data_IF_275955438944
#
_entry.id   IF_275955438944
#
_cell.length_a   1.000
_cell.length_b   1.000
_cell.length_c   1.000
_cell.angle_alpha   90.00
_cell.angle_beta   90.00
_cell.angle_gamma   90.00
#
_symmetry.space_group_name_H-M   'P 1'
#
loop_
_entity.id
_entity.type
_entity.pdbx_description
1 polymer ?
#
# COMPACT_ATOMS: atom_id res chain seq x y z
N UNK A 1 -3.14 -11.62 15.39
CA UNK A 1 -2.59 -10.77 14.13
C UNK A 1 -3.87 -10.73 13.07
N UNK A 2 -4.06 -11.45 12.55
CA UNK A 2 -5.11 -11.45 11.18
C UNK A 2 -6.50 -10.95 11.58
N UNK A 3 -7.21 -11.03 13.21
CA UNK A 3 -8.16 -10.30 14.09
C UNK A 3 -7.95 -8.98 13.85
N UNK A 4 -8.73 -8.48 13.63
CA UNK A 4 -8.54 -6.48 14.01
C UNK A 4 -7.58 -6.27 12.97
N UNK A 5 -7.35 -6.35 11.93
CA UNK A 5 -6.44 -6.19 10.50
C UNK A 5 -6.84 -4.54 9.84
N UNK A 6 -8.33 -4.52 9.81
CA UNK A 6 -8.47 -3.19 10.00
C UNK A 6 -8.23 -2.77 8.79
N UNK A 7 -8.60 -3.28 7.57
CA UNK A 7 -8.20 -2.50 6.29
C UNK A 7 -8.82 -1.12 5.94
N UNK A 8 -7.99 -0.38 5.63
CA UNK A 8 -8.72 1.26 5.24
C UNK A 8 -8.23 1.59 3.78
N UNK A 9 -9.00 1.56 2.98
CA UNK A 9 -9.05 2.22 1.58
C UNK A 9 -9.03 3.65 1.23
N UNK A 10 -7.66 4.05 1.09
CA UNK A 10 -7.61 5.87 1.00
C UNK A 10 -8.62 6.53 -0.31
N UNK A 11 -8.98 7.25 -0.14
CA UNK A 11 -9.70 7.97 -0.60
C UNK A 11 -9.30 8.41 -2.49
N UNK A 12 -8.02 8.30 -2.14
CA UNK A 12 -6.91 9.29 -2.84
C UNK A 12 -6.07 8.02 -3.68
N UNK A 13 -5.99 8.15 -5.09
CA UNK A 13 -5.48 7.04 -6.34
C UNK A 13 -4.01 8.14 -5.55
N UNK A 14 -2.72 7.13 -6.05
CA UNK A 14 -1.53 7.47 -5.29
C UNK A 14 -0.78 6.64 -6.67
N UNK A 15 0.40 7.69 -6.68
CA UNK A 15 1.43 6.69 -8.17
C UNK A 15 3.09 6.92 -8.03
N UNK A 16 3.89 6.03 -8.06
CA UNK A 16 5.44 6.21 -7.67
C UNK A 16 6.10 6.88 -9.01
N UNK A 17 6.68 7.89 -8.47
CA UNK A 17 7.33 8.69 -9.36
C UNK A 17 8.66 9.02 -9.18
N UNK A 18 9.63 9.18 -9.81
CA UNK A 18 11.02 9.42 -10.00
C UNK A 18 10.96 10.77 -8.86
N UNK A 19 11.94 11.20 -8.58
CA UNK A 19 12.56 12.54 -7.95
C UNK A 19 13.75 12.63 -8.24
N UNK A 20 13.96 13.76 -8.74
CA UNK A 20 15.82 14.24 -9.11
C UNK A 20 16.17 15.50 -7.92
N UNK A 21 15.26 15.92 -7.28
CA UNK A 21 16.21 16.63 -6.69
C UNK A 21 14.91 16.59 -4.86
N UNK A 22 16.08 16.70 -4.16
CA UNK A 22 15.17 16.48 -2.85
C UNK A 22 13.94 17.78 -2.42
N UNK A 23 14.29 19.04 -3.04
CA UNK A 23 13.73 20.16 -2.82
C UNK A 23 12.54 20.09 -3.26
N UNK A 24 12.09 19.24 -4.25
CA UNK A 24 11.29 19.30 -5.04
C UNK A 24 10.15 18.24 -4.54
N UNK A 25 10.75 17.40 -3.45
CA UNK A 25 9.70 16.60 -2.65
C UNK A 25 8.03 17.25 -2.37
N UNK A 26 6.94 17.22 -3.00
CA UNK A 26 5.88 17.93 -2.39
C UNK A 26 5.70 16.92 -0.95
N UNK A 27 5.10 18.27 -0.32
CA UNK A 27 4.68 18.01 0.94
C UNK A 27 3.82 16.90 1.12
N UNK A 28 2.95 16.77 0.13
CA UNK A 28 1.73 15.71 -0.01
C UNK A 28 2.17 13.84 -0.21
N UNK A 29 3.90 14.31 -0.63
CA UNK A 29 3.85 13.06 -0.32
C UNK A 29 3.73 11.94 0.76
N UNK A 30 3.56 10.73 0.46
CA UNK A 30 3.12 9.98 1.44
C UNK A 30 4.44 9.31 2.02
N UNK A 31 5.78 8.98 0.69
CA UNK A 31 7.03 8.22 0.70
C UNK A 31 7.88 8.55 0.04
N UNK A 32 9.14 8.17 0.46
CA UNK A 32 10.06 8.72 -0.22
C UNK A 32 11.05 7.73 -0.14
N UNK A 33 11.77 7.36 -1.29
CA UNK A 33 12.43 5.91 -1.46
C UNK A 33 13.79 6.12 -1.72
N UNK A 34 14.33 6.20 -1.00
CA UNK A 34 16.28 6.49 -2.04
C UNK A 34 16.75 5.07 -2.21
N UNK A 35 16.76 5.02 -3.61
CA UNK A 35 17.59 3.56 -4.41
C UNK A 35 18.78 3.93 -5.00
N UNK A 36 19.66 3.14 -5.71
CA UNK A 36 20.80 3.57 -5.83
C UNK A 36 20.88 4.29 -7.41
N UNK A 37 19.48 3.77 -8.26
CA UNK A 37 19.36 4.84 -9.26
C UNK A 37 18.86 6.01 -9.13
N UNK A 38 18.35 6.20 -7.66
CA UNK A 38 17.84 7.54 -7.66
C UNK A 38 16.56 7.70 -6.90
N UNK A 39 16.06 8.82 -5.89
CA UNK A 39 14.57 8.90 -5.59
C UNK A 39 13.73 8.56 -5.99
N UNK A 40 12.39 7.54 -5.32
CA UNK A 40 11.14 7.93 -6.28
C UNK A 40 10.55 8.28 -4.88
N UNK A 41 9.30 9.30 -5.13
CA UNK A 41 7.97 9.45 -3.94
C UNK A 41 7.01 8.59 -4.27
N UNK A 42 5.95 8.41 -3.43
CA UNK A 42 4.67 7.95 -3.47
C UNK A 42 4.26 8.96 -3.13
N UNK A 43 3.10 9.87 -4.39
CA UNK A 43 2.31 10.93 -4.72
C UNK A 43 1.20 10.78 -4.52
N UNK A 44 -0.05 11.48 -4.58
CA UNK A 44 -1.52 11.65 -4.92
C UNK A 44 -1.25 11.90 -6.43
N UNK A 45 -2.49 10.74 -7.17
CA UNK A 45 -2.08 10.84 -8.54
C UNK A 45 -2.19 12.09 -9.48
N UNK A 46 -3.16 13.16 -8.66
CA UNK A 46 -3.49 14.51 -9.40
C UNK A 46 -1.89 15.20 -9.04
N UNK A 47 -1.30 14.75 -8.58
CA UNK A 47 0.46 15.96 -8.06
C UNK A 47 1.42 15.02 -8.93
N UNK A 48 1.19 13.96 -9.90
CA UNK A 48 2.16 13.45 -10.95
C UNK A 48 2.15 14.19 -12.19
N UNK A 49 2.99 14.39 -13.07
CA UNK A 49 2.52 14.31 -14.26
C UNK A 49 2.56 13.09 -15.40
N UNK A 50 1.77 13.43 -16.24
CA UNK A 50 1.84 12.20 -17.21
C UNK A 50 0.86 10.88 -17.30
N UNK A 51 1.32 9.89 -18.02
CA UNK A 51 0.45 8.50 -17.73
C UNK A 51 0.74 7.50 -16.26
N UNK A 52 1.46 8.20 -15.12
CA UNK A 52 1.79 7.49 -14.42
C UNK A 52 0.49 6.36 -13.91
N UNK A 53 0.79 4.84 -13.72
CA UNK A 53 -0.14 3.90 -13.23
C UNK A 53 -0.36 3.97 -11.72
N UNK A 54 -1.89 4.50 -11.62
CA UNK A 54 -2.56 4.62 -10.34
C UNK A 54 -2.52 3.43 -9.38
N UNK A 55 -2.46 3.70 -8.40
CA UNK A 55 -2.37 2.75 -7.13
C UNK A 55 -3.32 3.23 -6.07
N UNK A 56 -4.07 2.16 -5.84
CA UNK A 56 -4.98 2.41 -4.49
C UNK A 56 -4.36 2.01 -2.85
N UNK A 57 -3.88 2.63 -1.88
CA UNK A 57 -3.74 2.62 -0.85
C UNK A 57 -4.28 2.15 0.57
N UNK A 58 -4.15 0.60 0.65
CA UNK A 58 -4.78 -0.03 2.01
C UNK A 58 -3.80 0.01 3.18
N UNK A 59 -4.53 1.02 4.13
CA UNK A 59 -3.74 0.76 5.33
C UNK A 59 -4.16 -0.37 6.16
N UNK A 60 -3.42 -1.17 6.79
CA UNK A 60 -3.78 -2.50 7.50
C UNK A 60 -3.74 -1.10 9.02
N UNK A 61 -5.09 -1.17 9.65
CA UNK A 61 -4.85 -0.31 10.97
C UNK A 61 -4.43 -1.05 12.39
N UNK A 62 -3.97 -2.34 12.11
CA UNK A 62 -3.64 -2.73 13.32
C UNK A 62 -2.52 -2.64 13.23
N UNK A 63 -1.73 -2.38 14.52
CA UNK A 63 -0.46 -1.83 15.20
C UNK A 63 0.22 -3.12 14.94
N UNK A 64 1.19 -3.65 14.01
CA UNK A 64 2.05 -4.56 13.68
C UNK A 64 3.30 -4.38 14.43
N UNK A 65 4.25 -5.44 14.75
CA UNK A 65 5.89 -5.16 14.89
C UNK A 65 6.83 -5.48 13.59
N UNK A 66 7.36 -4.86 13.68
CA UNK A 66 8.44 -4.69 12.60
C UNK A 66 9.31 -6.52 12.26
N UNK A 67 9.41 -6.84 13.22
CA UNK A 67 9.76 -8.40 13.51
C UNK A 67 8.50 -9.43 13.69
N UNK A 68 7.59 -8.80 13.27
CA UNK A 68 6.49 -10.08 13.55
C UNK A 68 6.49 -10.61 11.88
N UNK A 69 5.80 -12.02 12.14
CA UNK A 69 5.98 -12.67 11.23
C UNK A 69 4.30 -13.04 10.85
N UNK A 70 4.05 -13.51 9.49
CA UNK A 70 2.91 -13.69 8.39
C UNK A 70 1.76 -13.26 8.25
N UNK A 71 1.64 -11.84 8.83
CA UNK A 71 0.52 -10.87 8.28
C UNK A 71 1.08 -10.49 6.61
N UNK A 72 2.20 -10.11 6.45
CA UNK A 72 2.69 -9.84 5.04
C UNK A 72 2.59 -10.91 3.63
N UNK A 73 3.18 -12.29 4.76
CA UNK A 73 2.76 -13.71 3.82
C UNK A 73 1.05 -13.79 3.37
N UNK A 74 0.51 -13.60 4.43
CA UNK A 74 -1.06 -13.94 4.38
C UNK A 74 -1.50 -12.79 3.90
N UNK A 75 -1.29 -11.96 3.65
CA UNK A 75 -1.98 -10.84 3.00
C UNK A 75 -1.16 -10.91 1.32
N UNK A 76 0.02 -11.07 0.90
CA UNK A 76 0.32 -10.75 -0.15
C UNK A 76 -0.12 -12.18 -1.18
N UNK A 77 -0.49 -13.63 -0.38
CA UNK A 77 -0.67 -14.84 -0.81
C UNK A 77 -2.88 -14.73 -1.39
N UNK A 78 -3.25 -14.08 -0.35
CA UNK A 78 -4.76 -13.78 -0.60
C UNK A 78 -5.02 -13.12 -1.88
N UNK A 79 -4.21 -12.14 -2.18
CA UNK A 79 -3.85 -11.17 -3.31
C UNK A 79 -3.71 -11.60 -3.99
N UNK A 80 -2.54 -12.28 -4.63
CA UNK A 80 -1.92 -12.90 -5.57
C UNK A 80 -2.87 -14.24 -6.30
N UNK A 81 -3.33 -14.45 -5.38
CA UNK A 81 -4.18 -16.10 -5.44
C UNK A 81 -5.72 -15.01 -6.60
N UNK A 82 -5.81 -13.87 -6.11
CA UNK A 82 -6.54 -13.20 -7.58
C UNK A 82 -6.23 -12.70 -8.31
N UNK A 83 -4.76 -12.67 -8.52
CA UNK A 83 -4.19 -11.89 -9.79
C UNK A 83 -3.75 -10.55 -9.12
N UNK A 84 -3.89 -10.29 -7.81
CA UNK A 84 -3.96 -8.59 -8.45
C UNK A 84 -2.47 -8.53 -7.82
N UNK A 85 -1.77 -7.57 -8.35
CA UNK A 85 -0.55 -7.11 -7.73
C UNK A 85 -0.41 -6.20 -6.19
N UNK A 86 0.61 -6.58 -5.54
CA UNK A 86 0.50 -5.87 -4.49
C UNK A 86 1.67 -5.38 -3.96
N UNK A 87 2.29 -4.11 -3.73
CA UNK A 87 3.36 -3.39 -2.96
C UNK A 87 3.10 -3.45 -1.98
N UNK A 88 3.78 -3.65 -0.69
CA UNK A 88 3.69 -2.94 0.41
C UNK A 88 5.12 -1.83 0.90
N UNK A 89 4.50 -0.96 1.53
CA UNK A 89 5.68 -0.32 2.42
C UNK A 89 4.90 -0.32 3.74
N UNK A 90 6.16 -1.13 4.28
CA UNK A 90 6.17 -1.34 6.36
C UNK A 90 6.42 0.29 6.67
N UNK A 91 5.45 0.50 7.54
CA UNK A 91 5.64 1.72 8.13
C UNK A 91 6.13 1.53 10.02
N UNK A 92 6.15 2.14 10.49
CA UNK A 92 7.19 2.34 12.44
C UNK A 92 5.43 1.64 12.72
N UNK A 93 4.25 1.95 12.06
CA UNK A 93 2.61 1.78 13.09
C UNK A 93 1.97 0.94 12.00
N UNK A 94 2.32 0.63 11.10
CA UNK A 94 1.12 0.64 10.11
C UNK A 94 1.72 -0.29 8.74
N UNK A 95 1.30 -0.91 8.18
CA UNK A 95 1.57 -1.76 6.79
C UNK A 95 0.53 -0.73 5.71
N UNK A 96 1.20 -0.06 4.59
CA UNK A 96 0.63 0.34 3.45
C UNK A 96 0.66 -0.13 2.19
N UNK A 97 -0.67 -1.14 1.63
CA UNK A 97 -0.45 -1.84 0.77
C UNK A 97 -0.99 -1.03 -0.89
N UNK A 98 -0.36 -1.15 -1.29
CA UNK A 98 -0.52 -0.65 -2.73
C UNK A 98 -1.20 -1.72 -3.91
N UNK A 99 -2.19 -1.52 -4.83
CA UNK A 99 -3.02 -2.58 -4.99
C UNK A 99 -3.71 -1.50 -6.51
N UNK A 100 -3.38 -1.86 -7.76
CA UNK A 100 -3.85 -1.09 -9.15
C UNK A 100 -5.57 -0.54 -8.99
N UNK A 101 -5.21 0.44 -8.68
CA UNK A 101 -6.65 1.34 -8.40
C UNK A 101 -7.72 1.32 -8.99
N UNK A 102 -7.81 0.04 -9.99
CA UNK A 102 -9.68 -0.70 -10.49
C UNK A 102 -9.36 -1.62 -10.11
N UNK A 103 -8.28 -2.39 -9.02
CA UNK A 103 -8.79 -3.43 -8.52
C UNK A 103 -9.41 -3.39 -6.68
N UNK A 104 -9.21 -2.14 -6.27
CA UNK A 104 -9.07 -1.65 -5.03
C UNK A 104 -10.44 -1.95 -4.69
N UNK A 105 -11.74 -1.87 -4.88
CA UNK A 105 -12.57 -2.55 -4.06
C UNK A 105 -12.80 -3.88 -4.16
N UNK A 106 -11.79 -4.87 -4.71
CA UNK A 106 -12.00 -6.49 -4.61
C UNK A 106 -10.91 -6.88 -3.80
N UNK A 107 -9.84 -5.78 -3.75
CA UNK A 107 -8.66 -6.28 -3.04
C UNK A 107 -9.25 -6.19 -1.24
N UNK A 108 -10.02 -4.59 -1.09
CA UNK A 108 -10.10 -4.32 0.41
C UNK A 108 -11.53 -5.95 0.65
N UNK A 109 -12.42 -5.74 0.16
CA UNK A 109 -13.25 -7.09 0.01
C UNK A 109 -12.26 -8.31 0.67
N UNK A 110 -11.45 -8.85 -0.01
CA UNK A 110 -10.90 -10.11 -0.24
C UNK A 110 -9.83 -9.67 1.62
N UNK A 111 -9.02 -8.65 1.61
CA UNK A 111 -8.73 -8.41 2.97
C UNK A 111 -9.70 -8.50 4.26
N UNK A 112 -10.75 -8.09 3.97
CA UNK A 112 -11.84 -7.71 5.00
C UNK A 112 -12.38 -9.20 5.39
N UNK A 113 -12.23 -10.24 4.55
CA UNK A 113 -12.67 -11.59 4.38
C UNK A 113 -11.76 -12.10 5.19
N UNK A 114 -10.26 -11.83 5.07
CA UNK A 114 -9.77 -12.74 5.45
C UNK A 114 -9.40 -12.71 6.92
N UNK A 115 -9.79 -11.11 7.62
CA UNK A 115 -10.09 -10.53 8.79
C UNK A 115 -10.71 -11.31 9.37
N UNK A 116 -12.30 -11.11 8.91
CA UNK A 116 -13.15 -12.28 9.61
C UNK A 116 -12.99 -13.41 9.67
N UNK A 117 -12.04 -14.64 8.55
CA UNK A 117 -12.08 -15.90 8.69
C UNK A 117 -11.45 -16.09 9.92
N UNK A 118 -10.28 -14.83 10.07
CA UNK A 118 -9.43 -15.39 10.89
C UNK A 118 -9.93 -14.93 12.54
N UNK A 119 -11.17 -14.81 12.62
CA UNK A 119 -12.08 -14.65 14.16
C UNK A 119 -12.47 -15.82 14.50
N UNK A 120 -12.60 -16.50 13.37
CA UNK A 120 -13.34 -18.12 13.39
C UNK A 120 -12.54 -19.04 13.90
#
# INVERSE_FOLDING_TARGET
MLVGMNPELSKRAWCFHPIDDAAMIPQTAFAVIREDEGMCCVLPAEAAPGDAASFAKITLRVHSDLEAVGLTSAVSSVLSTSGIACNIIAGLHHDHLFVPWDRREEALRLLEKLSLDARR
#
